data_IF_429236646761
#
_entry.id   IF_429236646761
#
_cell.length_a   1.000
_cell.length_b   1.000
_cell.length_c   1.000
_cell.angle_alpha   90.00
_cell.angle_beta   90.00
_cell.angle_gamma   90.00
#
_symmetry.space_group_name_H-M   'P 1'
#
loop_
_entity.id
_entity.type
_entity.pdbx_description
1 polymer ?
#
# COMPACT_ATOMS: atom_id res chain seq x y z
N UNK A 1 -2.56 -28.60 14.64
CA UNK A 1 -1.97 -27.28 15.56
C UNK A 1 -1.72 -26.67 13.19
N UNK A 2 -1.98 -25.64 13.02
CA UNK A 2 -1.60 -25.52 11.42
C UNK A 2 -0.49 -24.20 11.21
N UNK A 3 0.14 -24.88 10.94
CA UNK A 3 2.13 -24.19 10.58
C UNK A 3 1.94 -23.07 9.40
N UNK A 4 1.48 -22.41 9.76
CA UNK A 4 1.72 -21.27 8.38
C UNK A 4 2.73 -20.52 8.72
N UNK A 5 3.83 -21.00 8.19
CA UNK A 5 5.22 -20.43 7.78
C UNK A 5 4.92 -19.02 6.79
N UNK A 6 5.43 -17.78 7.18
CA UNK A 6 5.18 -16.27 6.42
C UNK A 6 6.52 -16.68 5.44
N UNK A 7 7.54 -17.46 6.16
CA UNK A 7 9.12 -17.51 5.88
C UNK A 7 9.94 -18.45 6.91
N UNK A 8 10.99 -19.15 6.20
CA UNK A 8 11.84 -20.15 7.32
C UNK A 8 12.06 -21.20 6.84
N UNK A 9 12.30 -22.56 7.32
CA UNK A 9 12.67 -23.60 6.38
C UNK A 9 11.47 -24.46 7.43
N UNK A 10 11.14 -25.45 6.88
CA UNK A 10 9.94 -26.46 7.15
C UNK A 10 10.99 -27.49 7.20
N UNK A 11 11.37 -28.38 8.49
CA UNK A 11 11.92 -29.24 8.72
C UNK A 11 11.49 -30.70 8.14
N UNK A 12 9.68 -30.51 8.39
CA UNK A 12 9.05 -31.89 8.22
C UNK A 12 8.94 -32.17 6.75
N UNK A 13 9.00 -31.11 6.02
CA UNK A 13 8.52 -30.85 4.26
C UNK A 13 9.96 -30.79 3.44
N UNK A 14 10.95 -30.41 4.15
CA UNK A 14 12.57 -29.89 4.14
C UNK A 14 12.42 -28.52 3.29
N UNK A 15 11.51 -27.99 3.02
CA UNK A 15 11.69 -26.93 2.01
C UNK A 15 11.96 -26.03 2.89
N UNK A 16 12.65 -24.46 2.30
CA UNK A 16 12.72 -23.60 2.33
C UNK A 16 11.87 -22.18 1.82
N UNK A 17 11.25 -21.49 2.70
CA UNK A 17 10.42 -20.14 3.04
C UNK A 17 10.97 -19.06 2.80
N UNK A 18 12.28 -19.22 3.21
CA UNK A 18 13.16 -18.06 3.53
C UNK A 18 13.32 -16.66 2.72
N UNK A 19 12.96 -17.17 1.08
CA UNK A 19 13.38 -16.17 0.09
C UNK A 19 12.01 -15.22 0.59
N UNK A 20 10.51 -15.46 1.31
CA UNK A 20 9.81 -15.09 1.19
C UNK A 20 10.16 -13.72 2.31
N UNK A 21 11.08 -13.71 2.69
CA UNK A 21 11.42 -12.56 4.07
C UNK A 21 11.63 -11.39 2.96
N UNK A 22 12.41 -11.57 2.10
CA UNK A 22 13.06 -10.64 0.85
C UNK A 22 12.07 -9.99 0.50
N UNK A 23 10.59 -10.73 0.37
CA UNK A 23 9.51 -10.45 -0.65
C UNK A 23 8.76 -9.40 0.38
N UNK A 24 8.54 -10.06 1.83
CA UNK A 24 7.71 -9.21 2.71
C UNK A 24 8.27 -7.57 2.68
N UNK A 25 9.35 -7.82 3.06
CA UNK A 25 10.95 -6.74 3.08
C UNK A 25 10.30 -5.21 1.86
N UNK A 26 10.23 -6.09 0.55
CA UNK A 26 10.71 -5.28 -0.24
C UNK A 26 8.91 -4.63 -0.43
N UNK A 27 7.88 -5.55 -0.75
CA UNK A 27 6.73 -4.91 -0.07
C UNK A 27 5.88 -3.96 0.78
N UNK A 28 7.04 -3.74 1.56
CA UNK A 28 6.90 -3.29 3.31
C UNK A 28 7.49 -1.78 2.65
N UNK A 29 8.43 -1.93 1.84
CA UNK A 29 9.31 -0.54 0.91
C UNK A 29 8.69 -0.04 0.41
N UNK A 30 7.62 -0.43 -0.63
CA UNK A 30 6.73 -0.33 -1.81
C UNK A 30 5.98 0.42 -1.25
N UNK A 31 5.34 -0.03 -0.25
CA UNK A 31 3.58 0.55 -0.16
C UNK A 31 4.12 1.76 0.87
N UNK A 32 5.41 1.92 1.78
CA UNK A 32 6.03 2.86 2.17
C UNK A 32 6.54 4.02 1.52
N UNK A 33 6.70 4.08 0.14
CA UNK A 33 7.26 5.07 -0.47
C UNK A 33 5.96 5.52 -1.44
N UNK A 34 4.48 4.90 -1.07
CA UNK A 34 3.82 5.49 -1.80
C UNK A 34 2.48 5.98 -0.66
N UNK A 35 2.52 5.73 0.53
CA UNK A 35 1.88 6.07 1.35
C UNK A 35 2.57 7.00 1.95
N UNK A 36 1.62 7.95 3.00
CA UNK A 36 2.18 9.15 3.79
C UNK A 36 2.37 8.38 5.19
N UNK A 37 3.07 7.40 5.15
CA UNK A 37 3.47 6.45 6.42
C UNK A 37 4.48 5.88 6.18
N UNK A 38 5.63 6.65 7.47
CA UNK A 38 7.24 5.98 7.73
C UNK A 38 6.84 4.65 8.61
N UNK A 39 8.07 3.77 7.99
CA UNK A 39 8.74 3.01 8.71
C UNK A 39 9.71 2.89 9.36
N UNK A 40 9.32 3.45 10.43
CA UNK A 40 9.92 3.58 11.48
C UNK A 40 11.18 2.59 11.83
N UNK A 41 10.63 1.23 12.05
CA UNK A 41 10.89 0.08 12.40
C UNK A 41 10.75 -1.14 12.37
N UNK A 42 10.58 -2.71 11.56
CA UNK A 42 9.94 -3.56 11.69
C UNK A 42 11.31 -5.14 11.70
N UNK A 43 10.50 -6.00 12.36
CA UNK A 43 10.97 -7.26 12.67
C UNK A 43 10.21 -8.29 11.44
N UNK A 44 10.76 -9.00 10.98
CA UNK A 44 10.19 -10.25 10.03
C UNK A 44 10.52 -11.63 10.37
N UNK A 45 9.96 -12.77 11.24
CA UNK A 45 9.87 -13.50 11.32
C UNK A 45 9.12 -14.45 10.78
N UNK A 46 9.74 -15.91 10.99
CA UNK A 46 9.51 -16.94 10.19
C UNK A 46 7.16 -17.41 10.28
N UNK A 47 6.84 -16.57 11.35
CA UNK A 47 5.14 -16.98 11.53
C UNK A 47 4.69 -15.38 11.59
N UNK A 48 5.30 -14.09 11.51
CA UNK A 48 4.39 -12.87 11.94
C UNK A 48 6.10 -11.92 11.65
N UNK A 49 5.41 -10.76 11.59
CA UNK A 49 6.01 -9.65 11.64
C UNK A 49 5.25 -8.38 12.20
N UNK A 50 6.26 -7.15 12.74
CA UNK A 50 6.15 -6.60 13.84
C UNK A 50 6.51 -4.82 12.95
N UNK A 51 5.42 -4.10 12.89
CA UNK A 51 5.96 -2.64 12.54
C UNK A 51 5.70 -1.69 13.22
N UNK A 52 6.55 -0.53 13.09
CA UNK A 52 6.83 1.08 14.07
C UNK A 52 6.40 1.57 12.75
N UNK A 53 4.99 2.68 12.81
CA UNK A 53 4.94 3.29 12.04
C UNK A 53 4.90 4.38 12.24
N UNK A 54 4.55 5.63 11.39
CA UNK A 54 4.29 7.12 11.93
C UNK A 54 3.45 7.47 11.05
N UNK A 55 2.24 8.20 10.87
CA UNK A 55 1.75 8.57 10.06
C UNK A 55 1.98 9.91 9.43
N UNK A 56 2.16 10.10 8.82
CA UNK A 56 2.87 11.84 8.75
C UNK A 56 1.57 12.76 7.95
N UNK A 57 0.83 13.11 8.24
CA UNK A 57 -0.39 13.61 7.65
C UNK A 57 -0.10 15.03 6.92
N UNK A 58 1.33 15.64 7.81
CA UNK A 58 2.08 16.97 7.17
C UNK A 58 2.30 16.55 5.67
N UNK A 59 2.74 15.48 5.36
CA UNK A 59 2.67 14.96 4.10
C UNK A 59 1.52 15.14 3.39
N UNK A 60 0.82 14.24 4.03
CA UNK A 60 -0.47 14.25 2.86
C UNK A 60 -0.90 15.19 2.90
N UNK A 61 -1.25 16.29 3.68
CA UNK A 61 -1.46 17.83 3.77
C UNK A 61 -0.70 18.71 2.59
N UNK A 62 0.24 18.46 2.42
CA UNK A 62 0.73 18.93 1.28
C UNK A 62 1.08 18.83 -0.20
N UNK A 63 0.78 17.33 -0.54
CA UNK A 63 0.26 17.01 -1.57
C UNK A 63 -0.84 17.99 -2.57
N UNK A 64 -0.18 18.09 -3.72
CA UNK A 64 -1.06 18.52 -4.62
C UNK A 64 -2.59 16.95 -5.17
N UNK A 65 -2.78 17.69 -5.83
CA UNK A 65 -4.44 15.99 -5.91
C UNK A 65 -3.51 15.33 -7.21
N UNK A 66 -2.97 16.01 -8.09
CA UNK A 66 -2.42 15.52 -9.07
C UNK A 66 -1.18 14.23 -8.46
N UNK A 67 -0.59 14.86 -7.09
CA UNK A 67 0.39 13.74 -6.68
C UNK A 67 -0.10 13.05 -5.59
N UNK A 68 -1.59 12.89 -5.42
CA UNK A 68 -2.19 11.70 -4.57
C UNK A 68 -2.22 11.06 -5.53
N UNK A 69 -3.14 11.53 -7.10
CA UNK A 69 -3.54 10.26 -7.80
C UNK A 69 -2.11 9.46 -8.25
N UNK A 70 -1.23 10.12 -8.37
CA UNK A 70 0.28 9.44 -9.31
C UNK A 70 0.83 8.56 -7.95
N UNK A 71 0.54 8.85 -6.80
CA UNK A 71 0.58 8.06 -5.63
C UNK A 71 -0.14 6.88 -5.16
N UNK A 72 -1.46 6.96 -5.42
CA UNK A 72 -2.50 6.21 -5.29
C UNK A 72 -2.53 5.28 -6.60
N UNK A 73 -2.31 5.49 -8.02
CA UNK A 73 -2.30 4.62 -9.13
C UNK A 73 -0.97 3.84 -9.05
N UNK A 74 0.31 3.70 -8.45
CA UNK A 74 1.38 3.23 -8.31
C UNK A 74 1.02 1.51 -7.61
N UNK A 75 -0.20 1.71 -7.20
CA UNK A 75 -0.62 0.45 -6.60
C UNK A 75 -2.13 -0.06 -6.91
N UNK A 76 -2.54 0.60 -7.62
CA UNK A 76 -4.16 0.54 -7.90
C UNK A 76 -4.91 0.98 -9.60
N UNK A 77 -5.16 0.34 -10.47
CA UNK A 77 -5.81 0.87 -11.47
C UNK A 77 -6.52 2.12 -10.97
N UNK A 78 -6.33 3.10 -12.33
CA UNK A 78 -7.14 4.18 -12.19
C UNK A 78 -8.40 3.76 -12.72
N UNK A 79 -9.52 4.62 -12.22
CA UNK A 79 -10.94 4.55 -12.67
C UNK A 79 -11.35 5.98 -14.17
N UNK A 80 -11.35 5.00 -14.67
CA UNK A 80 -12.04 6.21 -16.07
C UNK A 80 -12.15 7.59 -16.38
N UNK A 81 -12.84 7.80 -15.24
CA UNK A 81 -13.20 9.50 -14.44
C UNK A 81 -11.48 10.44 -13.96
N UNK A 82 -11.24 9.37 -13.43
CA UNK A 82 -9.65 10.11 -13.14
C UNK A 82 -8.42 10.29 -14.27
N UNK A 83 -8.89 8.88 -15.47
CA UNK A 83 -7.56 9.21 -16.09
C UNK A 83 -8.32 10.54 -17.14
N UNK A 84 -9.69 10.54 -17.54
CA UNK A 84 -10.23 11.82 -18.29
C UNK A 84 -9.60 13.11 -17.29
N UNK A 85 -9.85 13.75 -16.19
CA UNK A 85 -9.35 14.39 -14.99
C UNK A 85 -7.37 14.62 -15.21
N UNK A 86 -6.86 13.88 -15.47
CA UNK A 86 -5.62 14.08 -15.53
C UNK A 86 -4.87 14.33 -16.90
N UNK A 87 -5.93 14.14 -17.85
CA UNK A 87 -5.84 14.21 -19.58
C UNK A 87 -6.37 15.67 -19.96
N UNK A 88 -7.07 16.71 -18.70
CA UNK A 88 -8.24 17.84 -18.39
C UNK A 88 -9.16 17.65 -19.65
N UNK A 89 -9.98 16.55 -19.88
CA UNK A 89 -11.00 15.72 -20.59
C UNK A 89 -12.43 16.05 -19.58
N UNK A 90 -12.02 16.73 -18.48
CA UNK A 90 -13.20 16.94 -17.90
C UNK A 90 -14.25 18.17 -17.48
N UNK A 91 -14.85 18.13 -18.23
CA UNK A 91 -15.50 18.95 -19.39
C UNK A 91 -16.79 19.66 -18.24
N UNK A 92 -17.20 19.26 -17.44
CA UNK A 92 -18.64 19.45 -16.47
C UNK A 92 -17.65 19.36 -15.24
N UNK A 93 -18.60 20.72 -14.35
CA UNK A 93 -18.51 20.85 -13.38
C UNK A 93 -18.45 19.61 -12.25
N UNK A 94 -19.35 19.05 -12.41
CA UNK A 94 -20.05 17.57 -11.86
C UNK A 94 -19.15 16.63 -12.00
N UNK A 95 -18.20 16.29 -13.22
CA UNK A 95 -17.09 15.17 -13.45
C UNK A 95 -16.00 15.96 -12.55
N UNK A 96 -15.38 17.33 -12.34
CA UNK A 96 -14.08 17.38 -11.45
C UNK A 96 -14.64 17.39 -9.86
N UNK A 97 -16.10 17.97 -9.74
CA UNK A 97 -16.13 17.26 -8.22
C UNK A 97 -16.19 16.05 -8.03
N UNK A 98 -16.84 15.19 -8.79
CA UNK A 98 -16.87 13.89 -8.41
C UNK A 98 -15.15 13.08 -8.49
N UNK A 99 -14.40 13.68 -9.27
CA UNK A 99 -12.88 13.24 -9.33
C UNK A 99 -11.95 14.12 -7.67
N UNK A 100 -12.48 15.04 -7.41
CA UNK A 100 -12.27 15.37 -6.54
C UNK A 100 -12.31 15.13 -4.82
N UNK A 101 -13.74 14.21 -4.96
CA UNK A 101 -14.30 13.23 -3.97
C UNK A 101 -13.48 12.21 -4.11
N UNK A 102 -12.95 11.61 -4.80
CA UNK A 102 -12.47 10.01 -4.99
C UNK A 102 -10.99 11.02 -4.57
N UNK A 103 -9.77 11.58 -4.73
CA UNK A 103 -8.58 12.28 -4.66
C UNK A 103 -8.61 12.35 -3.01
N UNK A 104 -10.05 13.29 -2.62
CA UNK A 104 -9.72 13.58 -1.28
C UNK A 104 -9.97 11.99 -0.12
N UNK A 105 -11.04 11.20 -0.67
CA UNK A 105 -10.88 9.58 -0.18
C UNK A 105 -9.46 8.76 -0.40
N UNK A 106 -8.61 8.90 -1.48
CA UNK A 106 -7.61 8.63 -1.23
C UNK A 106 -6.38 9.21 -0.64
N UNK A 107 -6.53 10.79 -0.56
CA UNK A 107 -5.67 11.34 0.72
C UNK A 107 -6.12 10.74 1.57
N UNK A 108 -6.75 10.45 2.13
CA UNK A 108 -7.38 10.10 3.46
C UNK A 108 -7.00 8.50 3.54
N UNK A 109 -7.04 7.68 2.42
CA UNK A 109 -6.35 6.35 2.85
C UNK A 109 -4.77 6.18 2.41
N UNK A 110 -4.04 7.04 2.26
CA UNK A 110 -2.50 7.40 1.96
C UNK A 110 -2.08 7.58 3.34
N UNK A 111 -2.71 7.96 4.76
CA UNK A 111 -2.61 7.85 5.51
C UNK A 111 -2.95 6.70 6.90
N UNK A 112 -3.52 5.90 5.81
CA UNK A 112 -4.24 4.88 6.56
C UNK A 112 -3.97 3.18 7.02
N UNK A 113 -3.72 2.81 8.18
CA UNK A 113 -2.72 1.78 8.62
C UNK A 113 -3.76 0.57 8.14
N UNK A 114 -4.83 0.44 7.95
CA UNK A 114 -5.88 -0.36 7.86
C UNK A 114 -5.41 -0.38 6.43
N UNK A 115 -5.20 0.28 5.70
CA UNK A 115 -5.80 0.54 3.94
C UNK A 115 -3.70 -0.45 3.82
N UNK A 116 -2.77 0.54 4.38
CA UNK A 116 -1.02 0.01 4.54
C UNK A 116 -1.22 -1.59 4.69
N UNK A 117 -1.92 -1.82 5.82
CA UNK A 117 -1.75 -3.18 6.19
C UNK A 117 -2.56 -4.13 5.28
N UNK A 118 -3.46 -3.93 4.83
CA UNK A 118 -4.64 -4.50 4.24
C UNK A 118 -3.97 -5.23 2.70
N UNK A 119 -2.88 -3.87 2.07
CA UNK A 119 -2.11 -4.19 0.84
C UNK A 119 -1.06 -5.03 1.25
N UNK A 120 -0.24 -4.90 2.28
CA UNK A 120 1.01 -5.59 2.76
C UNK A 120 0.06 -7.09 2.80
N UNK A 121 -0.93 -7.92 3.73
CA UNK A 121 -1.32 -8.70 3.77
C UNK A 121 -1.93 -9.69 2.93
N UNK A 122 -2.65 -8.72 1.96
CA UNK A 122 -2.77 -8.94 0.90
C UNK A 122 -1.81 -10.09 -0.39
N UNK A 123 -0.41 -9.01 -0.59
CA UNK A 123 0.13 -9.43 -1.20
C UNK A 123 1.14 -10.68 -0.41
N UNK A 124 1.35 -10.74 0.72
CA UNK A 124 1.03 -12.02 1.81
C UNK A 124 0.45 -13.25 1.28
N UNK A 125 -0.97 -13.05 1.43
CA UNK A 125 -1.66 -14.19 1.37
C UNK A 125 -1.59 -14.65 -0.25
N UNK A 126 -1.34 -13.71 -1.33
CA UNK A 126 -0.90 -14.34 -2.30
C UNK A 126 0.10 -15.07 -3.14
N UNK A 127 1.21 -14.57 -2.05
CA UNK A 127 2.52 -15.22 -2.70
C UNK A 127 3.14 -16.26 -1.41
N UNK A 128 2.65 -16.75 -0.56
CA UNK A 128 2.46 -17.50 0.41
C UNK A 128 1.88 -18.89 -0.12
#
# INVERSE_FOLDING_TARGET
MRRSYLCGYDKLTQTSYEHRRDWVEKRLKQIANVFCIDVCAYAIMSNHYHLVLHINTEQANRLSEHEVIQRWITLHRAPVLIQRFLEGETSTEAEKNACLAIIRTWRERLCSISWFMRLLNQYIANEA
#
